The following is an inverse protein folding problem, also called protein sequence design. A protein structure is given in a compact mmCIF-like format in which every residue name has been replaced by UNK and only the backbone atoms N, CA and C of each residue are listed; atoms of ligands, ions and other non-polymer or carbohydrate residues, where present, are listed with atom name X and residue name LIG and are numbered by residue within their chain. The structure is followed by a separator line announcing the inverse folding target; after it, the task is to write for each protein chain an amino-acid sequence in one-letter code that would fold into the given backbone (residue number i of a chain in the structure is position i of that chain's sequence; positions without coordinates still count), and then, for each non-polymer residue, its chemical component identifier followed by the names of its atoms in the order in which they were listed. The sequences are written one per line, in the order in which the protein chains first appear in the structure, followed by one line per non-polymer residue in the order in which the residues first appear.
data_IF_861972337920
#
_entry.id   IF_861972337920
#
_cell.length_a   1.000
_cell.length_b   1.000
_cell.length_c   1.000
_cell.angle_alpha   90.00
_cell.angle_beta   90.00
_cell.angle_gamma   90.00
#
_symmetry.space_group_name_H-M   'P 1'
#
loop_
_entity.id
_entity.type
_entity.pdbx_description
1 polymer ?
#
# COMPACT_ATOMS: atom_id res chain seq x y z
N UNK A 1 22.34 28.47 -59.94
CA UNK A 1 22.21 27.92 -58.00
C UNK A 1 21.65 28.36 -57.89
N UNK A 2 20.25 27.70 -57.27
CA UNK A 2 19.16 27.86 -56.40
C UNK A 2 19.18 26.84 -55.23
N UNK A 3 19.81 28.18 -54.39
CA UNK A 3 19.71 27.24 -52.98
C UNK A 3 18.39 27.23 -52.63
N UNK A 4 18.55 25.27 -51.78
CA UNK A 4 17.13 24.43 -51.49
C UNK A 4 17.20 24.66 -49.83
N UNK A 5 16.62 25.90 -49.24
CA UNK A 5 16.34 25.77 -47.66
C UNK A 5 15.84 24.79 -46.87
N UNK A 6 16.40 24.29 -46.70
CA UNK A 6 15.80 22.81 -45.54
C UNK A 6 15.41 23.30 -44.22
N UNK A 7 14.13 22.66 -43.99
CA UNK A 7 13.26 23.47 -43.20
C UNK A 7 13.69 22.43 -41.47
N UNK A 8 13.63 23.01 -40.43
CA UNK A 8 14.16 22.19 -39.27
C UNK A 8 13.20 21.11 -38.85
N UNK A 9 13.10 19.91 -38.75
CA UNK A 9 12.51 18.85 -38.18
C UNK A 9 12.43 19.09 -36.88
N UNK A 10 11.49 19.56 -36.18
CA UNK A 10 11.06 19.35 -35.00
C UNK A 10 10.35 18.05 -34.48
N UNK A 11 11.82 17.35 -33.80
CA UNK A 11 11.48 16.02 -32.71
C UNK A 11 10.30 16.61 -31.91
N UNK A 12 9.29 15.97 -31.63
CA UNK A 12 8.54 16.35 -30.64
C UNK A 12 9.01 16.05 -29.03
N UNK A 13 9.21 16.48 -28.46
CA UNK A 13 10.08 16.93 -27.29
C UNK A 13 9.03 15.72 -26.30
N UNK A 14 9.10 14.80 -26.25
CA UNK A 14 8.23 13.81 -25.08
C UNK A 14 8.34 14.20 -23.82
N UNK A 15 7.67 15.14 -23.03
CA UNK A 15 7.79 15.41 -21.41
C UNK A 15 8.22 14.16 -20.81
N UNK A 16 8.95 14.12 -19.95
CA UNK A 16 9.16 13.14 -19.10
C UNK A 16 7.86 12.76 -18.51
N UNK A 17 7.60 11.68 -17.98
CA UNK A 17 5.99 10.99 -17.28
C UNK A 17 6.41 12.05 -16.00
N UNK A 18 5.33 12.74 -15.54
CA UNK A 18 5.14 13.50 -14.57
C UNK A 18 5.40 12.41 -13.49
N UNK A 19 6.07 12.40 -12.38
CA UNK A 19 6.48 11.49 -11.18
C UNK A 19 5.01 11.29 -10.26
N UNK A 20 4.84 9.77 -10.39
CA UNK A 20 3.41 9.41 -10.12
C UNK A 20 2.90 9.86 -8.78
N UNK A 21 2.29 10.44 -8.52
CA UNK A 21 1.67 11.52 -7.00
C UNK A 21 1.08 10.09 -5.94
N UNK A 22 0.57 9.12 -6.89
CA UNK A 22 0.17 8.36 -6.15
C UNK A 22 -0.13 6.93 -6.23
N UNK A 23 0.03 5.84 -5.64
CA UNK A 23 -0.68 4.35 -5.78
C UNK A 23 -1.64 3.72 -5.35
N UNK A 24 -2.47 3.30 -5.77
CA UNK A 24 -3.93 2.86 -5.83
C UNK A 24 -4.04 1.40 -5.70
N UNK A 25 -3.87 0.58 -4.56
CA UNK A 25 -4.12 -0.62 -4.63
C UNK A 25 -5.44 -1.24 -4.24
N UNK A 26 -6.09 -1.43 -5.14
CA UNK A 26 -7.66 -1.84 -4.85
C UNK A 26 -7.82 -3.59 -4.94
N UNK A 27 -8.62 -3.67 -3.57
CA UNK A 27 -9.26 -5.25 -3.75
C UNK A 27 -10.88 -5.27 -4.10
N UNK A 28 -10.73 -5.87 -5.01
CA UNK A 28 -12.18 -6.03 -5.51
C UNK A 28 -13.03 -7.64 -5.02
N UNK A 29 -14.33 -7.14 -4.00
CA UNK A 29 -14.54 -8.96 -3.55
C UNK A 29 -14.57 -9.32 -4.63
N UNK A 30 -14.69 -9.33 -5.43
CA UNK A 30 -15.06 -10.74 -6.37
C UNK A 30 -13.38 -11.47 -6.69
N UNK A 31 -12.13 -10.51 -6.46
CA UNK A 31 -11.27 -11.55 -6.81
C UNK A 31 -10.34 -11.80 -5.13
N UNK A 32 -10.59 -10.90 -4.47
CA UNK A 32 -10.24 -10.48 -2.85
C UNK A 32 -10.69 -11.52 -1.76
N UNK A 33 -11.68 -12.53 -2.46
CA UNK A 33 -12.65 -12.94 -1.17
C UNK A 33 -13.48 -12.17 -0.84
N UNK A 34 -14.20 -11.09 -0.82
CA UNK A 34 -14.94 -10.36 0.11
C UNK A 34 -14.55 -9.41 0.45
N UNK A 35 -12.79 -9.21 0.28
CA UNK A 35 -12.41 -7.85 0.93
C UNK A 35 -12.79 -6.89 -0.06
N UNK A 36 -13.38 -5.69 0.45
CA UNK A 36 -13.60 -4.68 -0.42
C UNK A 36 -12.84 -3.28 0.11
N UNK A 37 -12.59 -2.60 -1.22
CA UNK A 37 -11.99 -0.96 -0.94
C UNK A 37 -10.67 -1.05 -1.40
N UNK A 38 -9.63 -0.18 -0.57
CA UNK A 38 -8.92 0.70 -1.13
C UNK A 38 -7.48 0.84 0.03
N UNK A 39 -6.03 0.36 -0.44
CA UNK A 39 -5.27 1.15 0.10
C UNK A 39 -4.48 2.17 -0.98
N UNK A 40 -4.35 3.07 -0.45
CA UNK A 40 -3.96 4.24 -0.94
C UNK A 40 -2.72 4.71 -0.56
N UNK A 41 -1.19 4.57 -1.64
CA UNK A 41 -0.24 5.31 -0.91
C UNK A 41 0.09 6.82 -2.12
N UNK A 42 -0.12 8.10 -1.35
CA UNK A 42 0.00 9.53 -1.59
C UNK A 42 1.39 9.43 -1.04
N UNK A 43 2.64 9.58 -2.34
CA UNK A 43 3.87 9.76 -2.46
C UNK A 43 4.36 11.39 -1.92
N UNK A 44 5.14 11.80 -1.17
CA UNK A 44 5.46 12.63 -0.36
C UNK A 44 7.02 13.18 -0.92
N UNK A 45 8.16 14.01 -0.83
CA UNK A 45 9.16 14.58 -1.02
C UNK A 45 10.00 13.76 0.11
N UNK A 46 9.54 13.09 0.72
CA UNK A 46 10.34 12.05 1.64
C UNK A 46 9.42 10.82 2.03
N UNK A 47 9.20 9.71 1.52
CA UNK A 47 8.19 8.54 1.61
C UNK A 47 6.63 9.25 1.22
N UNK A 48 5.80 8.00 1.99
CA UNK A 48 4.79 8.31 1.44
C UNK A 48 3.72 8.65 2.74
N UNK A 49 2.76 9.02 2.88
CA UNK A 49 1.52 8.84 3.57
C UNK A 49 0.75 7.72 2.75
N UNK A 50 -0.23 6.64 3.99
CA UNK A 50 -0.82 5.78 3.46
C UNK A 50 -1.84 5.74 3.87
N UNK A 51 -2.84 5.42 3.11
CA UNK A 51 -4.61 5.38 4.13
C UNK A 51 -4.75 3.76 3.57
N UNK A 52 -5.57 3.30 4.36
CA UNK A 52 -6.42 1.85 4.16
C UNK A 52 -7.50 2.26 4.54
N UNK A 53 -8.77 1.81 3.91
CA UNK A 53 -10.09 2.19 3.59
C UNK A 53 -10.43 0.55 3.37
N UNK A 54 -10.01 -0.83 3.76
CA UNK A 54 -11.19 -1.54 3.71
C UNK A 54 -12.14 -2.27 4.51
N UNK A 55 -13.13 -3.22 3.41
CA UNK A 55 -14.30 -4.09 4.41
C UNK A 55 -13.83 -5.29 4.32
N UNK A 56 -14.10 -5.80 5.79
CA UNK A 56 -13.57 -7.23 5.55
C UNK A 56 -15.12 -7.97 6.06
N UNK A 57 -16.16 -7.69 6.31
CA UNK A 57 -17.37 -8.01 6.62
C UNK A 57 -18.05 -9.13 5.51
N UNK A 58 -17.49 -8.96 4.75
CA UNK A 58 -17.90 -10.20 3.84
C UNK A 58 -16.68 -11.28 2.99
N UNK A 59 -15.33 -11.06 4.02
CA UNK A 59 -14.52 -11.86 3.71
C UNK A 59 -14.76 -12.90 3.64
N UNK A 60 -14.30 -14.42 2.95
CA UNK A 60 -14.60 -15.71 3.22
C UNK A 60 -13.46 -16.08 3.81
N UNK A 61 -13.68 -16.41 5.35
CA UNK A 61 -13.12 -16.75 6.11
C UNK A 61 -13.08 -18.42 6.08
N UNK A 62 -14.05 -18.72 5.25
CA UNK A 62 -14.12 -20.36 5.12
C UNK A 62 -13.44 -20.40 4.16
N UNK A 63 -13.07 -20.18 2.98
CA UNK A 63 -11.76 -20.13 2.10
C UNK A 63 -10.33 -19.89 2.87
N UNK A 64 -10.17 -18.86 3.77
CA UNK A 64 -8.91 -18.93 3.65
C UNK A 64 -8.45 -19.98 4.79
N UNK A 65 -9.44 -20.97 5.93
CA UNK A 65 -9.56 -21.56 6.86
C UNK A 65 -9.30 -23.14 6.21
N UNK A 66 -9.76 -23.03 4.71
CA UNK A 66 -9.00 -23.84 3.74
C UNK A 66 -7.83 -24.02 3.28
N UNK A 67 -7.42 -22.73 3.30
CA UNK A 67 -5.78 -22.73 2.79
C UNK A 67 -5.02 -23.25 3.61
N UNK A 68 -5.63 -22.54 5.26
CA UNK A 68 -4.45 -22.60 6.30
C UNK A 68 -5.67 -22.61 7.38
N UNK A 69 -5.93 -24.23 8.61
CA UNK A 69 -6.20 -24.53 9.27
C UNK A 69 -6.38 -23.82 10.56
N UNK A 70 -5.11 -23.16 10.72
CA UNK A 70 -5.15 -22.34 11.78
C UNK A 70 -6.07 -20.80 11.92
N UNK A 71 -6.46 -20.55 10.61
CA UNK A 71 -7.10 -19.42 10.26
C UNK A 71 -8.89 -19.86 10.25
N UNK A 72 -9.36 -19.91 11.44
CA UNK A 72 -10.81 -20.41 11.87
C UNK A 72 -11.34 -19.10 11.76
N UNK A 73 -11.26 -17.61 11.71
CA UNK A 73 -11.81 -16.53 11.46
C UNK A 73 -12.67 -16.16 11.75
N UNK A 74 -13.82 -15.16 11.98
CA UNK A 74 -13.05 -14.01 11.50
C UNK A 74 -11.68 -13.28 12.16
N UNK A 75 -10.65 -12.97 11.10
CA UNK A 75 -9.32 -12.56 11.52
C UNK A 75 -9.35 -10.97 11.19
N UNK A 76 -8.80 -10.32 12.82
CA UNK A 76 -8.95 -8.99 12.81
C UNK A 76 -7.35 -8.05 12.49
N UNK A 77 -6.50 -8.94 12.81
CA UNK A 77 -4.81 -8.55 12.16
C UNK A 77 -4.28 -9.07 11.36
N UNK A 78 -3.64 -8.33 10.42
CA UNK A 78 -2.95 -8.53 9.36
C UNK A 78 -1.77 -7.94 9.06
N UNK A 79 -0.51 -8.65 8.88
CA UNK A 79 0.28 -8.20 8.57
C UNK A 79 0.71 -7.33 6.84
N UNK A 80 0.71 -6.76 6.71
CA UNK A 80 1.30 -6.53 5.13
C UNK A 80 2.50 -5.28 4.93
N UNK A 81 2.62 -6.01 3.15
CA UNK A 81 4.08 -5.93 2.87
C UNK A 81 4.06 -5.10 1.45
N UNK A 82 5.11 -4.99 0.74
CA UNK A 82 5.28 -4.94 -0.86
C UNK A 82 5.84 -6.29 -1.02
N UNK A 83 5.22 -6.74 -2.16
CA UNK A 83 5.86 -7.94 -3.06
C UNK A 83 6.28 -7.50 -4.49
N UNK A 84 6.98 -7.97 -4.74
CA UNK A 84 7.63 -7.60 -6.19
C UNK A 84 7.67 -8.34 -7.12
N UNK A 85 6.47 -9.28 -7.24
CA UNK A 85 5.84 -10.05 -8.60
C UNK A 85 4.45 -9.88 -8.75
N UNK A 86 3.30 -10.10 -9.73
CA UNK A 86 2.40 -10.10 -10.15
C UNK A 86 2.37 -11.06 -11.75
N UNK A 87 1.04 -12.09 -11.39
CA UNK A 87 1.41 -13.02 -12.48
C UNK A 87 -0.15 -13.02 -12.07
N UNK A 88 -1.47 -12.61 -12.05
CA UNK A 88 -2.70 -12.92 -12.19
C UNK A 88 -3.43 -11.93 -13.58
N UNK A 89 -2.75 -11.77 -14.21
CA UNK A 89 -3.25 -11.20 -15.19
C UNK A 89 -3.47 -9.85 -15.40
N UNK A 90 -4.78 -9.63 -15.86
CA UNK A 90 -5.34 -8.29 -15.56
C UNK A 90 -6.83 -8.12 -14.79
N UNK A 91 -6.69 -9.07 -13.48
CA UNK A 91 -7.16 -8.78 -12.24
C UNK A 91 -6.48 -7.57 -11.22
N UNK A 92 -6.87 -6.70 -10.94
CA UNK A 92 -6.34 -5.63 -9.88
C UNK A 92 -6.13 -6.13 -8.30
N UNK A 93 -6.68 -7.50 -8.12
CA UNK A 93 -6.69 -8.24 -6.79
C UNK A 93 -6.89 -9.65 -6.48
N UNK A 94 -6.06 -10.43 -5.68
CA UNK A 94 -6.45 -11.84 -5.97
C UNK A 94 -6.42 -12.40 -4.02
N UNK A 95 -6.55 -13.56 -4.17
CA UNK A 95 -6.67 -14.20 -2.65
C UNK A 95 -6.20 -15.54 -3.00
N UNK A 96 -5.67 -16.30 -2.10
CA UNK A 96 -4.66 -17.49 -1.44
C UNK A 96 -3.90 -17.59 -2.54
N UNK A 97 -4.08 -18.72 -3.51
CA UNK A 97 -3.00 -19.02 -4.74
C UNK A 97 -2.56 -17.79 -5.91
N UNK A 98 -3.52 -16.96 -5.65
CA UNK A 98 -3.87 -15.91 -6.48
C UNK A 98 -2.50 -15.13 -5.90
N UNK A 99 -2.28 -15.14 -4.62
CA UNK A 99 -1.59 -14.34 -3.93
C UNK A 99 -0.33 -15.15 -3.35
N UNK A 100 -0.04 -16.50 -4.17
CA UNK A 100 1.25 -17.20 -3.42
C UNK A 100 2.56 -16.33 -4.07
N UNK A 101 4.02 -17.37 -3.33
CA UNK A 101 5.22 -16.96 -3.51
C UNK A 101 5.22 -17.04 -5.37
N UNK A 102 4.27 -18.23 -5.76
CA UNK A 102 5.22 -17.73 -7.02
C UNK A 102 4.23 -16.86 -7.94
N UNK A 103 3.17 -16.21 -7.71
CA UNK A 103 2.74 -15.43 -8.06
C UNK A 103 2.82 -13.90 -7.43
N UNK A 104 2.65 -13.97 -6.56
CA UNK A 104 3.07 -12.49 -5.55
C UNK A 104 4.43 -12.41 -5.46
N UNK A 105 5.84 -13.34 -5.28
CA UNK A 105 7.09 -12.89 -5.12
C UNK A 105 7.15 -12.31 -3.36
N UNK A 106 8.04 -12.27 -3.44
CA UNK A 106 8.75 -11.72 -1.92
C UNK A 106 9.03 -10.07 -1.87
N UNK A 107 9.04 -10.16 -0.51
CA UNK A 107 9.41 -9.29 0.27
C UNK A 107 10.30 -8.10 -0.83
N UNK A 108 9.80 -6.46 -1.02
CA UNK A 108 10.83 -5.84 -1.65
C UNK A 108 11.70 -5.16 -0.79
N UNK A 109 13.24 -5.36 -1.41
CA UNK A 109 14.41 -5.30 -0.39
C UNK A 109 15.85 -5.37 -0.56
N UNK A 110 15.51 -3.92 -1.33
CA UNK A 110 17.02 -2.66 -2.39
C UNK A 110 17.63 -2.85 -1.56
N UNK A 111 18.11 -2.81 0.16
CA UNK A 111 19.15 -2.52 1.26
C UNK A 111 19.68 -3.77 1.83
N UNK A 112 19.21 -4.83 1.26
CA UNK A 112 19.85 -6.53 1.94
C UNK A 112 19.56 -6.01 3.23
N UNK A 113 18.50 -5.45 3.83
CA UNK A 113 18.15 -5.97 5.16
C UNK A 113 17.74 -7.29 5.61
N UNK A 114 17.24 -8.03 4.80
CA UNK A 114 17.56 -9.97 4.87
C UNK A 114 16.41 -10.22 5.67
N UNK A 115 15.43 -9.79 5.90
CA UNK A 115 14.41 -11.16 6.59
C UNK A 115 13.59 -11.79 5.77
N UNK A 116 12.93 -12.99 6.69
CA UNK A 116 12.62 -14.49 6.34
C UNK A 116 12.67 -14.25 4.77
N UNK A 117 11.51 -12.85 4.55
CA UNK A 117 11.00 -13.41 3.41
C UNK A 117 11.43 -12.51 2.00
N UNK A 118 12.59 -11.74 2.23
CA UNK A 118 13.38 -10.74 1.17
C UNK A 118 13.50 -11.33 -0.08
N UNK A 119 13.33 -10.42 -0.82
CA UNK A 119 13.55 -10.88 -2.42
C UNK A 119 14.94 -11.58 -2.75
N UNK A 120 15.78 -11.38 -2.07
CA UNK A 120 17.28 -11.48 -1.92
C UNK A 120 17.54 -12.74 -1.61
N UNK A 121 16.29 -13.89 -0.81
CA UNK A 121 16.57 -14.95 0.18
C UNK A 121 16.83 -16.04 -0.31
N UNK A 122 17.51 -15.90 -1.81
CA UNK A 122 18.21 -17.07 -2.44
C UNK A 122 19.63 -16.99 -2.81
N UNK A 123 19.89 -15.52 -2.83
CA UNK A 123 21.29 -15.03 -3.36
C UNK A 123 22.42 -14.85 -1.79
N UNK A 124 21.72 -12.78 -1.80
CA UNK A 124 22.72 -12.41 -1.25
C UNK A 124 22.34 -12.56 0.42
N UNK A 125 20.92 -12.86 0.70
CA UNK A 125 20.75 -13.07 2.26
C UNK A 125 20.91 -14.38 2.50
N UNK A 126 21.51 -15.59 1.80
CA UNK A 126 21.30 -16.75 1.90
C UNK A 126 22.43 -16.48 3.30
N UNK A 127 23.38 -15.81 2.82
CA UNK A 127 24.59 -16.18 3.72
C UNK A 127 24.49 -14.72 5.07
N UNK A 128 23.72 -13.95 5.15
CA UNK A 128 23.82 -13.17 6.25
C UNK A 128 22.84 -13.63 7.12
N UNK A 129 22.18 -15.12 6.73
CA UNK A 129 21.04 -15.89 7.74
C UNK A 129 21.45 -16.81 8.77
N UNK A 130 23.12 -16.88 8.88
CA UNK A 130 23.50 -17.47 10.41
C UNK A 130 23.78 -16.24 11.40
N UNK A 131 22.97 -15.69 11.87
CA UNK A 131 23.49 -14.67 12.93
C UNK A 131 22.92 -13.34 13.26
N UNK A 132 22.73 -12.62 12.41
CA UNK A 132 21.81 -11.26 12.31
C UNK A 132 20.16 -11.37 12.42
N UNK A 133 19.63 -11.50 13.81
CA UNK A 133 18.14 -11.28 14.08
C UNK A 133 17.43 -10.46 13.02
N UNK A 134 17.32 -10.68 12.07
CA UNK A 134 16.02 -9.16 11.70
C UNK A 134 15.07 -9.31 12.33
N UNK A 135 15.31 -8.03 12.91
CA UNK A 135 14.13 -7.72 14.27
C UNK A 135 13.51 -5.61 13.56
N UNK A 136 13.03 -6.36 12.37
CA UNK A 136 11.98 -4.98 12.02
C UNK A 136 11.10 -4.61 12.54
N UNK A 137 11.14 -3.74 13.77
CA UNK A 137 10.05 -3.06 14.42
C UNK A 137 10.31 -1.25 14.00
N UNK A 138 9.31 -0.82 14.64
CA UNK A 138 8.96 0.63 14.74
C UNK A 138 10.34 1.20 15.37
N UNK A 139 10.60 0.78 16.36
CA UNK A 139 11.93 1.15 17.11
C UNK A 139 13.07 1.25 16.27
N UNK A 140 13.53 -0.21 15.87
CA UNK A 140 14.80 -0.34 14.83
C UNK A 140 14.66 0.24 13.69
N UNK A 141 13.72 0.95 12.59
CA UNK A 141 13.45 1.30 11.88
C UNK A 141 13.19 2.99 12.15
N UNK A 142 13.12 3.61 13.24
CA UNK A 142 13.28 4.74 13.59
C UNK A 142 14.94 5.15 13.62
N UNK A 143 15.55 4.21 14.40
CA UNK A 143 17.01 4.34 14.53
C UNK A 143 17.85 4.11 13.06
N UNK A 144 17.03 3.10 12.12
CA UNK A 144 17.59 3.05 11.32
C UNK A 144 16.86 2.67 10.25
N UNK A 145 16.41 3.06 9.07
CA UNK A 145 15.91 2.68 8.26
C UNK A 145 15.88 1.29 6.98
N UNK A 146 17.25 1.30 7.33
CA UNK A 146 17.48 0.33 6.53
C UNK A 146 17.75 -0.74 7.10
N UNK A 147 17.64 -1.15 8.46
CA UNK A 147 17.37 -2.24 9.57
C UNK A 147 16.13 -2.94 8.70
N UNK A 148 14.68 -2.48 8.58
CA UNK A 148 13.75 -3.50 8.21
C UNK A 148 14.07 -3.53 6.04
N UNK A 149 13.49 -4.34 5.59
CA UNK A 149 13.14 -4.40 4.37
C UNK A 149 12.00 -3.41 3.98
N UNK A 150 12.71 -2.97 2.33
CA UNK A 150 11.54 -1.40 1.89
C UNK A 150 10.31 -1.98 2.18
N UNK A 151 9.97 -2.98 2.02
CA UNK A 151 8.49 -3.39 1.64
C UNK A 151 8.01 -4.34 2.85
N UNK A 152 9.06 -4.41 3.99
CA UNK A 152 8.00 -4.76 5.11
C UNK A 152 7.53 -3.32 6.22
N UNK A 153 5.75 -3.27 5.62
CA UNK A 153 5.01 -2.33 5.95
C UNK A 153 4.88 -2.70 7.61
N UNK A 154 4.70 -3.80 8.17
CA UNK A 154 4.19 -4.30 9.15
C UNK A 154 4.97 -4.04 10.22
N UNK A 155 6.33 -4.44 10.18
CA UNK A 155 7.52 -4.31 10.97
C UNK A 155 8.16 -2.66 11.28
N UNK A 156 7.87 -2.28 10.37
CA UNK A 156 7.80 -0.48 10.18
C UNK A 156 7.01 0.33 10.86
N UNK A 157 5.22 0.19 10.98
CA UNK A 157 4.44 0.79 10.79
C UNK A 157 3.30 0.09 11.92
N UNK A 158 3.70 -1.47 12.06
CA UNK A 158 2.63 -1.85 13.15
C UNK A 158 1.82 -2.71 11.97
N UNK A 159 1.12 -3.78 12.41
CA UNK A 159 0.03 -4.29 11.28
C UNK A 159 -1.08 -4.08 11.61
N UNK A 160 -1.98 -4.02 10.18
CA UNK A 160 -3.35 -3.58 10.30
C UNK A 160 -4.02 -4.27 11.32
N UNK A 161 -5.02 -3.27 11.86
CA UNK A 161 -5.83 -4.02 12.59
C UNK A 161 -7.59 -3.91 11.82
N UNK A 162 -8.39 -4.62 12.13
CA UNK A 162 -9.67 -4.43 11.68
C UNK A 162 -10.90 -4.54 12.77
N UNK A 163 -11.26 -3.50 12.81
CA UNK A 163 -12.87 -3.09 13.95
C UNK A 163 -13.71 -3.15 13.24
N UNK A 164 -14.66 -4.06 13.85
CA UNK A 164 -15.77 -4.23 13.37
C UNK A 164 -15.92 -4.79 11.85
N UNK A 165 -14.95 -4.97 11.31
CA UNK A 165 -14.52 -6.25 10.01
C UNK A 165 -14.38 -4.46 8.99
N UNK A 166 -13.87 -3.70 9.28
CA UNK A 166 -13.35 -2.47 8.76
C UNK A 166 -11.92 -2.15 9.30
N UNK A 167 -11.03 -2.09 7.95
CA UNK A 167 -9.65 -1.39 8.27
C UNK A 167 -9.79 -0.08 8.00
N UNK A 168 -9.56 0.99 8.94
CA UNK A 168 -9.34 2.69 8.52
C UNK A 168 -8.41 3.32 9.40
N UNK A 169 -7.60 3.46 8.48
CA UNK A 169 -5.98 3.76 9.23
C UNK A 169 -5.24 4.61 8.19
N UNK A 170 -4.67 5.72 8.77
CA UNK A 170 -3.53 6.56 8.06
C UNK A 170 -2.47 6.16 8.74
N UNK A 171 -1.35 6.04 8.14
CA UNK A 171 0.38 5.86 8.22
C UNK A 171 1.29 7.10 7.94
N UNK A 172 2.20 7.28 7.94
CA UNK A 172 3.18 7.75 7.46
C UNK A 172 4.67 6.93 7.10
N UNK A 173 5.30 6.67 6.64
CA UNK A 173 6.36 5.94 6.25
C UNK A 173 7.37 6.61 5.45
N UNK A 174 8.20 7.10 6.32
CA UNK A 174 9.22 8.32 5.70
C UNK A 174 10.29 7.78 4.72
N UNK A 175 10.37 6.32 4.87
CA UNK A 175 11.12 5.90 3.54
C UNK A 175 10.86 4.65 2.76
N UNK A 176 9.14 4.79 2.32
CA UNK A 176 8.37 4.41 1.63
C UNK A 176 9.25 4.49 0.35
N UNK A 177 9.30 3.23 -0.59
CA UNK A 177 9.89 3.38 -2.04
C UNK A 177 9.63 4.45 -2.92
N UNK A 178 10.27 5.02 -3.83
CA UNK A 178 9.82 6.16 -4.15
C UNK A 178 8.89 5.77 -5.55
N UNK A 179 8.71 6.79 -6.37
CA UNK A 179 7.24 6.14 -7.35
C UNK A 179 8.59 5.74 -8.80
N UNK A 180 9.63 6.35 -8.75
CA UNK A 180 10.83 6.07 -9.58
C UNK A 180 11.03 4.08 -9.71
N UNK A 181 10.97 3.59 -8.34
CA UNK A 181 11.19 2.18 -7.89
C UNK A 181 10.18 1.26 -8.31
N UNK A 182 9.01 2.17 -8.26
CA UNK A 182 7.77 1.60 -7.51
C UNK A 182 7.76 0.89 -9.64
N UNK A 183 7.62 -0.76 -9.50
CA UNK A 183 7.18 -1.34 -11.52
C UNK A 183 5.62 -1.82 -10.94
N UNK A 184 4.85 -2.07 -12.09
CA UNK A 184 3.67 -2.77 -12.29
C UNK A 184 3.10 -3.65 -12.10
N UNK A 185 4.54 -4.48 -11.23
CA UNK A 185 4.22 -6.27 -10.98
C UNK A 185 4.42 -5.70 -9.31
N UNK A 186 4.70 -5.11 -8.60
CA UNK A 186 4.67 -4.96 -7.43
C UNK A 186 3.44 -4.96 -6.74
N UNK A 187 2.55 -5.42 -5.64
CA UNK A 187 1.78 -5.81 -5.23
C UNK A 187 1.40 -5.44 -3.33
N UNK A 188 0.22 -4.94 -2.68
CA UNK A 188 0.82 -5.08 -1.89
C UNK A 188 -0.59 -6.05 -1.42
N UNK A 189 0.09 -6.85 -0.58
CA UNK A 189 -0.08 -7.90 0.31
C UNK A 189 -0.96 -7.33 2.10
N UNK A 190 -1.61 -8.65 2.18
CA UNK A 190 -2.35 -8.46 3.54
C UNK A 190 -2.11 -10.27 4.40
N UNK A 191 -1.64 -10.75 4.83
CA UNK A 191 -1.25 -11.95 5.63
C UNK A 191 -2.39 -11.69 6.79
N UNK A 192 -3.45 -12.83 7.16
CA UNK A 192 -4.03 -12.89 8.07
C UNK A 192 -3.05 -13.37 9.24
N UNK A 193 -3.28 -12.50 10.38
CA UNK A 193 -2.24 -13.13 11.78
C UNK A 193 -3.44 -14.22 12.24
N UNK A 194 -2.63 -15.66 12.32
CA UNK A 194 -3.66 -16.49 13.18
C UNK A 194 -2.76 -17.48 13.95
N UNK A 195 -2.78 -16.73 15.15
CA UNK A 195 -1.72 -17.24 16.37
C UNK A 195 -0.48 -17.44 15.58
N UNK A 196 0.80 -18.25 15.18
CA UNK A 196 1.91 -18.53 14.88
C UNK A 196 1.93 -18.51 13.24
N UNK A 197 0.79 -18.44 12.80
CA UNK A 197 0.69 -18.71 11.33
C UNK A 197 0.14 -17.46 10.42
N UNK A 198 0.97 -16.98 9.67
CA UNK A 198 0.65 -16.05 8.72
C UNK A 198 0.24 -15.83 7.15
N UNK A 199 -0.73 -17.02 6.78
CA UNK A 199 -1.06 -17.14 5.59
C UNK A 199 -1.20 -15.86 5.20
N UNK A 200 -0.96 -15.76 3.72
CA UNK A 200 -0.78 -14.79 2.28
C UNK A 200 -2.45 -14.73 2.11
N UNK A 201 -3.17 -13.61 2.53
CA UNK A 201 -4.59 -13.75 2.49
C UNK A 201 -5.15 -13.19 1.22
N UNK A 202 -4.93 -12.02 0.97
CA UNK A 202 -5.34 -11.42 -0.65
C UNK A 202 -4.46 -9.93 -0.61
N UNK A 203 -4.09 -9.83 -1.86
CA UNK A 203 -2.80 -8.83 -2.59
C UNK A 203 -3.66 -8.23 -3.40
N UNK A 204 -2.78 -7.22 -3.75
CA UNK A 204 -3.33 -6.34 -4.49
C UNK A 204 -1.90 -5.06 -5.75
N UNK A 205 -2.11 -5.37 -6.95
CA UNK A 205 -1.34 -4.56 -7.47
C UNK A 205 -1.92 -3.22 -7.99
N UNK A 206 -0.60 -2.14 -8.22
CA UNK A 206 -1.28 -0.75 -7.85
C UNK A 206 -2.03 -0.33 -9.51
N UNK A 207 -2.87 -0.07 -9.45
CA UNK A 207 -4.05 0.83 -10.58
C UNK A 207 -3.58 2.10 -10.32
N UNK A 208 -2.74 2.70 -11.47
CA UNK A 208 -2.31 4.15 -11.49
C UNK A 208 -3.51 4.80 -12.29
N UNK A 209 -4.41 4.10 -12.87
CA UNK A 209 -5.38 5.03 -13.76
C UNK A 209 -6.17 5.61 -12.59
N UNK A 210 -6.81 4.53 -11.42
CA UNK A 210 -7.02 5.17 -10.27
C UNK A 210 -6.41 6.47 -9.41
N UNK A 211 -4.96 6.34 -9.75
CA UNK A 211 -4.46 7.48 -8.78
C UNK A 211 -5.14 8.78 -9.26
N UNK A 212 -5.16 9.11 -10.46
CA UNK A 212 -5.74 10.22 -11.34
C UNK A 212 -7.19 10.90 -10.65
N UNK A 213 -7.91 9.87 -10.51
CA UNK A 213 -9.26 10.38 -9.64
C UNK A 213 -8.42 10.75 -8.57
N UNK A 214 -7.91 10.20 -7.43
CA UNK A 214 -7.46 10.77 -6.21
C UNK A 214 -6.63 12.00 -6.32
N UNK A 215 -6.00 12.24 -7.32
CA UNK A 215 -4.91 13.66 -7.68
C UNK A 215 -5.76 14.65 -7.54
N UNK A 216 -7.00 14.48 -8.01
CA UNK A 216 -7.82 15.38 -8.25
C UNK A 216 -8.88 15.95 -7.15
N UNK A 217 -9.36 15.12 -6.25
CA UNK A 217 -10.07 14.84 -5.21
C UNK A 217 -9.47 15.03 -3.21
N UNK A 218 -7.84 15.21 -3.61
CA UNK A 218 -7.35 14.84 -2.46
C UNK A 218 -7.21 15.69 -1.10
N UNK A 219 -8.17 17.13 -1.86
CA UNK A 219 -8.10 18.03 -0.71
C UNK A 219 -9.08 17.40 -0.07
N UNK A 220 -10.19 17.18 -0.98
CA UNK A 220 -11.60 16.83 -0.15
C UNK A 220 -11.11 15.79 0.62
N UNK A 221 -10.35 14.58 0.37
CA UNK A 221 -10.05 13.15 0.74
C UNK A 221 -9.33 13.62 1.96
N UNK A 222 -8.79 14.59 2.60
CA UNK A 222 -8.40 15.38 3.66
C UNK A 222 -8.83 15.79 4.66
N UNK A 223 -9.93 16.61 4.13
CA UNK A 223 -10.39 16.58 5.28
C UNK A 223 -11.96 16.12 5.61
N UNK A 224 -11.53 15.27 5.11
CA UNK A 224 -12.67 13.99 5.82
C UNK A 224 -11.92 13.15 6.48
N UNK A 225 -10.93 13.37 7.58
CA UNK A 225 -10.51 12.55 8.10
C UNK A 225 -11.86 12.89 9.37
N UNK A 226 -12.45 11.32 9.38
CA UNK A 226 -13.35 10.59 10.57
C UNK A 226 -12.47 10.12 11.28
N UNK A 227 -11.60 10.78 11.92
CA UNK A 227 -11.56 9.86 12.94
C UNK A 227 -12.68 9.24 14.16
N UNK A 228 -13.14 8.18 13.86
CA UNK A 228 -13.89 7.28 14.55
C UNK A 228 -13.41 6.28 15.85
N UNK A 229 -12.90 6.90 16.91
CA UNK A 229 -12.48 6.62 17.92
C UNK A 229 -14.02 5.74 18.48
N UNK A 230 -13.79 4.56 18.46
CA UNK A 230 -14.60 3.38 18.94
C UNK A 230 -14.45 2.97 20.31
N UNK A 231 -14.54 3.47 21.33
CA UNK A 231 -14.08 3.28 22.78
C UNK A 231 -15.69 2.25 23.23
N UNK A 232 -15.46 1.56 23.88
CA UNK A 232 -16.84 0.66 24.56
C UNK A 232 -17.67 1.12 25.87
N UNK A 233 -18.56 2.06 24.70
CA UNK A 233 -19.60 2.21 25.37
C UNK A 233 -20.36 3.61 25.34
N UNK A 234 -20.07 4.89 24.67
CA UNK A 234 -20.23 5.55 23.83
C UNK A 234 -19.52 6.14 22.65
N UNK A 235 -20.56 6.59 21.71
CA UNK A 235 -20.03 7.23 20.60
C UNK A 235 -19.93 8.77 20.16
N UNK A 236 -18.52 9.11 20.60
CA UNK A 236 -18.19 10.65 20.95
C UNK A 236 -17.61 10.97 19.16
N UNK A 237 -18.60 11.33 18.33
CA UNK A 237 -18.13 12.31 17.14
C UNK A 237 -17.45 13.25 17.53
N UNK A 238 -16.69 13.88 17.56
CA UNK A 238 -15.30 15.07 17.35
C UNK A 238 -15.18 15.04 15.71
N UNK A 239 -16.13 15.94 15.29
CA UNK A 239 -16.52 16.15 13.76
C UNK A 239 -15.80 17.45 14.02
N UNK A 240 -13.87 17.85 13.55
CA UNK A 240 -13.08 18.97 13.18
C UNK A 240 -13.35 18.89 11.95
N UNK A 241 -14.49 20.28 11.53
CA UNK A 241 -14.45 20.80 10.17
C UNK A 241 -14.15 21.68 10.08
N UNK A 242 -12.21 21.99 9.68
CA UNK A 242 -11.66 22.71 9.39
C UNK A 242 -12.48 23.01 7.56
N UNK A 243 -13.63 24.31 8.14
CA UNK A 243 -13.69 25.08 6.80
C UNK A 243 -12.66 26.41 6.91
N UNK A 244 -11.95 26.46 6.22
CA UNK A 244 -11.05 27.45 5.61
C UNK A 244 -12.31 28.69 4.74
N UNK A 245 -12.69 29.34 5.75
CA UNK A 245 -13.52 30.21 5.13
C UNK A 245 -12.80 30.97 4.22
N UNK A 246 -12.24 31.03 3.30
CA UNK A 246 -11.04 32.09 2.43
C UNK A 246 -11.87 32.23 1.48
N UNK A 247 -13.19 32.06 0.77
CA UNK A 247 -13.71 32.29 -0.44
C UNK A 247 -14.70 33.07 -0.14
N UNK A 248 -14.68 33.78 0.34
CA UNK A 248 -16.00 34.79 0.74
C UNK A 248 -15.57 36.39 0.63
N UNK A 249 -14.70 36.60 0.49
CA UNK A 249 -14.70 38.25 0.14
C UNK A 249 -13.82 39.25 -1.22
N UNK A 250 -14.58 38.11 -2.17
CA UNK A 250 -14.23 39.52 -3.04
C UNK A 250 -15.57 39.34 -4.19
N UNK A 251 -16.50 40.45 -3.86
CA UNK A 251 -17.22 40.91 -4.79
C UNK A 251 -18.34 41.83 -3.67
N UNK A 252 -18.31 43.48 -3.68
CA UNK A 252 -18.88 44.19 -3.69
C UNK A 252 -18.15 45.47 -2.86
N UNK A 253 -18.20 46.30 -3.76
CA UNK A 253 -17.36 47.74 -4.11
C UNK A 253 -16.36 47.54 -5.37
N UNK A 254 -16.64 48.22 -6.49
CA UNK A 254 -17.48 49.68 -6.69
C UNK A 254 -17.87 49.34 -8.46
#
# INVERSE_FOLDING_TARGET
MMDTILAPTTLPMTLPPSSMKASVYDFDPATAAGVHGQVIVHYKKHGARIHAHLDLRKANWTALSAIDANCTGPVDTFGWHLHTKWTNGNVTSAFGAGCSLAAAGNHYDPSLACGPNSEHQRDTCLSKAPGGAYNCTAATYAANATACEAGDLSGKLGTMVARHGHIRKTWRDWHYPSPHEATPQWNLMLHAVCGSSTPRFVCAVADNSKAAWHRKHKDELSKVNVDIDIDNDDIDVDIDIDIDDDERHHRLHD
#
